data_IF_913957467329
#
_entry.id   IF_913957467329
#
_cell.length_a   1.000
_cell.length_b   1.000
_cell.length_c   1.000
_cell.angle_alpha   90.00
_cell.angle_beta   90.00
_cell.angle_gamma   90.00
#
_symmetry.space_group_name_H-M   'P 1'
#
loop_
_entity.id
_entity.type
_entity.pdbx_description
1 polymer ?
#
# COMPACT_ATOMS: atom_id res chain seq x y z
N UNK A 1 -3.46 45.23 -61.82
CA UNK A 1 -4.99 45.68 -61.40
C UNK A 1 -5.34 45.64 -59.84
N UNK A 2 -6.17 46.05 -59.68
CA UNK A 2 -6.61 46.04 -58.48
C UNK A 2 -8.31 45.11 -57.78
N UNK A 3 -8.47 44.64 -57.08
CA UNK A 3 -9.01 45.02 -56.18
C UNK A 3 -9.45 43.99 -55.03
N UNK A 4 -9.96 44.94 -53.38
CA UNK A 4 -10.98 45.12 -52.61
C UNK A 4 -10.93 43.71 -51.24
N UNK A 5 -10.92 43.60 -50.39
CA UNK A 5 -11.43 44.96 -49.12
C UNK A 5 -12.43 44.30 -48.49
N UNK A 6 -12.06 44.86 -47.30
CA UNK A 6 -12.56 44.70 -46.00
C UNK A 6 -12.95 43.35 -45.31
N UNK A 7 -12.76 43.27 -44.31
CA UNK A 7 -13.13 43.68 -42.62
C UNK A 7 -12.96 42.84 -41.90
N UNK A 8 -12.61 43.58 -40.23
CA UNK A 8 -13.09 44.23 -39.39
C UNK A 8 -12.10 44.28 -37.82
N UNK A 9 -11.76 45.40 -37.78
CA UNK A 9 -12.27 46.20 -35.94
C UNK A 9 -12.44 45.13 -35.08
N UNK A 10 -11.76 44.91 -33.60
CA UNK A 10 -10.57 45.93 -32.90
C UNK A 10 -10.62 45.20 -31.81
N UNK A 11 -10.31 46.10 -30.89
CA UNK A 11 -8.71 46.44 -30.07
C UNK A 11 -8.72 45.62 -28.69
N UNK A 12 -7.59 45.29 -28.23
CA UNK A 12 -6.92 44.76 -27.28
C UNK A 12 -6.66 45.89 -26.02
N UNK A 13 -7.60 45.93 -24.71
CA UNK A 13 -7.64 46.95 -24.08
C UNK A 13 -6.55 46.66 -22.97
N UNK A 14 -5.35 47.16 -22.21
CA UNK A 14 -4.16 46.97 -21.95
C UNK A 14 -4.99 47.40 -20.40
N UNK A 15 -5.10 47.02 -19.63
CA UNK A 15 -4.62 47.16 -18.07
C UNK A 15 -3.63 47.10 -17.32
N UNK A 16 -2.80 48.28 -16.74
CA UNK A 16 -1.60 48.30 -15.96
C UNK A 16 -1.77 47.23 -14.40
N UNK A 17 -0.28 46.59 -14.49
CA UNK A 17 -0.62 45.70 -12.94
C UNK A 17 0.28 46.83 -11.99
N UNK A 18 -0.95 47.12 -11.13
CA UNK A 18 -0.18 47.73 -9.66
C UNK A 18 0.59 46.68 -8.88
N UNK A 19 1.88 46.92 -8.27
CA UNK A 19 2.37 46.33 -7.61
C UNK A 19 1.90 47.27 -6.03
N UNK A 20 1.32 46.30 -5.51
CA UNK A 20 1.28 46.54 -3.74
C UNK A 20 1.95 45.80 -2.86
N UNK A 21 3.36 45.86 -2.26
CA UNK A 21 4.18 44.52 -1.39
C UNK A 21 3.42 45.04 -0.78
N UNK A 22 3.02 44.06 0.18
CA UNK A 22 3.38 44.14 1.27
C UNK A 22 3.59 43.07 2.59
N UNK A 23 4.70 43.39 3.14
CA UNK A 23 5.69 42.19 3.68
C UNK A 23 5.00 42.57 5.10
N UNK A 24 4.80 41.52 6.21
CA UNK A 24 4.71 41.22 7.64
C UNK A 24 3.53 40.59 7.94
N UNK A 25 3.41 39.09 7.86
CA UNK A 25 2.66 38.65 8.79
C UNK A 25 3.71 36.98 9.07
N UNK A 26 3.49 37.03 10.36
CA UNK A 26 4.65 35.75 10.55
C UNK A 26 3.72 34.66 10.75
N UNK A 27 4.34 33.83 9.77
CA UNK A 27 3.97 32.20 9.10
C UNK A 27 3.44 31.16 10.55
N UNK A 28 2.25 30.51 10.34
CA UNK A 28 1.94 29.80 11.71
C UNK A 28 3.24 28.90 11.95
N UNK A 29 3.36 28.42 13.11
CA UNK A 29 4.59 27.63 13.07
C UNK A 29 4.36 26.21 13.10
N UNK A 30 4.82 25.88 11.86
CA UNK A 30 4.64 24.76 11.11
C UNK A 30 6.45 24.92 10.86
N UNK A 31 7.11 24.66 11.33
CA UNK A 31 8.18 24.47 10.58
C UNK A 31 8.58 23.63 9.32
N UNK A 32 8.93 23.67 8.19
CA UNK A 32 9.12 22.78 7.17
C UNK A 32 9.97 21.47 7.72
N UNK A 33 8.99 20.50 7.84
CA UNK A 33 10.10 19.42 8.31
C UNK A 33 11.23 19.38 7.07
N UNK A 34 12.50 19.36 7.79
CA UNK A 34 13.50 19.15 6.41
C UNK A 34 13.34 18.09 6.08
N UNK A 35 13.15 17.85 4.78
CA UNK A 35 13.41 16.08 4.20
C UNK A 35 15.15 15.88 4.96
N UNK A 36 14.68 14.92 5.40
CA UNK A 36 15.85 13.99 5.84
C UNK A 36 16.76 13.68 4.26
N UNK A 37 17.89 13.53 4.00
CA UNK A 37 18.87 13.12 3.41
C UNK A 37 18.17 11.65 2.15
N UNK A 38 17.46 11.53 1.43
CA UNK A 38 17.59 10.27 1.09
C UNK A 38 18.09 9.14 1.38
N UNK A 39 17.56 8.45 2.30
CA UNK A 39 18.69 7.47 3.15
C UNK A 39 18.84 6.36 1.45
N UNK A 40 20.12 6.07 1.16
CA UNK A 40 20.49 4.56 0.16
C UNK A 40 19.61 3.75 0.60
N UNK A 41 18.03 3.94 0.25
CA UNK A 41 17.48 2.46 0.54
C UNK A 41 17.82 1.33 -0.38
N UNK A 42 18.54 0.33 0.45
CA UNK A 42 18.54 -1.07 -0.25
C UNK A 42 17.33 -1.32 -0.96
N UNK A 43 17.71 -1.72 -2.83
CA UNK A 43 16.48 -2.32 -3.22
C UNK A 43 16.03 -3.04 -2.35
N UNK A 44 14.74 -3.31 -2.42
CA UNK A 44 13.41 -4.09 -1.88
C UNK A 44 14.10 -5.61 -2.38
N UNK A 45 13.77 -6.72 -1.94
CA UNK A 45 14.27 -8.15 -2.67
C UNK A 45 13.41 -8.55 -3.41
N UNK A 46 14.54 -9.39 -4.92
CA UNK A 46 13.76 -9.47 -6.13
C UNK A 46 12.26 -10.05 -6.02
N UNK A 47 12.13 -10.94 -5.16
CA UNK A 47 10.79 -11.48 -4.80
C UNK A 47 9.61 -10.64 -4.87
N UNK A 48 9.64 -9.26 -3.99
CA UNK A 48 8.24 -8.82 -3.84
C UNK A 48 7.90 -7.65 -4.81
N UNK A 49 8.78 -7.88 -6.26
CA UNK A 49 7.80 -7.40 -7.31
C UNK A 49 7.34 -8.16 -8.06
N UNK A 50 5.77 -7.97 -7.98
CA UNK A 50 4.44 -8.49 -8.75
C UNK A 50 4.48 -9.68 -7.75
N UNK A 51 4.58 -10.03 -6.54
CA UNK A 51 4.25 -10.85 -5.69
C UNK A 51 2.69 -10.59 -4.88
N UNK A 52 1.73 -11.69 -5.19
CA UNK A 52 0.60 -11.82 -4.90
C UNK A 52 0.76 -12.75 -3.48
N UNK A 53 0.39 -11.93 -2.39
CA UNK A 53 0.27 -12.53 -1.03
C UNK A 53 -0.96 -13.27 -0.53
N UNK A 54 -0.85 -14.19 0.14
CA UNK A 54 -2.70 -14.26 0.60
C UNK A 54 -2.20 -14.12 2.01
N UNK A 55 -3.17 -13.32 2.82
CA UNK A 55 -3.42 -13.10 4.28
C UNK A 55 -3.97 -14.14 4.83
N UNK A 56 -3.82 -14.86 6.28
CA UNK A 56 -4.33 -15.87 6.66
C UNK A 56 -4.74 -15.54 8.06
N UNK A 57 -5.64 -15.78 8.61
CA UNK A 57 -6.29 -15.73 9.71
C UNK A 57 -6.34 -17.16 10.61
N UNK A 58 -5.36 -17.19 11.03
CA UNK A 58 -5.18 -18.81 11.25
C UNK A 58 -6.22 -19.36 11.96
N UNK A 59 -6.88 -18.81 12.80
CA UNK A 59 -8.35 -19.16 13.71
C UNK A 59 -9.11 -19.34 13.70
N UNK A 60 -9.12 -18.73 12.10
CA UNK A 60 -10.57 -19.09 11.34
C UNK A 60 -10.46 -19.88 9.92
N UNK A 61 -9.37 -19.97 9.48
CA UNK A 61 -9.15 -20.80 8.65
C UNK A 61 -9.22 -22.41 8.00
N UNK A 62 -8.80 -23.10 9.22
CA UNK A 62 -9.09 -24.85 8.91
C UNK A 62 -8.75 -25.15 10.26
N UNK A 63 -9.82 -26.08 10.83
CA UNK A 63 -9.37 -27.26 11.72
C UNK A 63 -8.61 -28.32 11.59
N UNK A 64 -8.02 -28.64 12.61
CA UNK A 64 -7.42 -29.74 12.09
C UNK A 64 -7.43 -30.98 13.16
N UNK A 65 -7.90 -30.63 14.35
CA UNK A 65 -8.34 -31.27 15.37
C UNK A 65 -9.91 -31.65 15.80
N UNK A 66 -10.57 -30.43 15.19
CA UNK A 66 -12.25 -30.76 16.03
C UNK A 66 -12.73 -29.96 16.99
N UNK A 67 -11.43 -28.96 17.34
CA UNK A 67 -12.10 -28.21 18.70
C UNK A 67 -13.21 -27.09 18.11
N UNK A 68 -13.13 -26.72 16.77
CA UNK A 68 -14.10 -25.43 15.68
C UNK A 68 -13.27 -24.24 15.66
N UNK A 69 -11.49 -24.38 15.99
CA UNK A 69 -10.71 -23.20 16.01
C UNK A 69 -9.79 -23.47 14.75
N UNK A 70 -9.57 -22.75 13.96
CA UNK A 70 -8.24 -23.46 12.93
C UNK A 70 -6.89 -23.29 13.91
N UNK A 71 -6.23 -23.75 13.30
CA UNK A 71 -4.80 -24.14 13.89
C UNK A 71 -3.76 -24.38 12.88
N UNK A 72 -2.55 -24.27 12.81
CA UNK A 72 -1.13 -24.31 11.79
C UNK A 72 -1.48 -25.61 11.31
N UNK A 73 -1.93 -26.56 11.91
CA UNK A 73 -1.59 -27.93 11.23
C UNK A 73 -2.82 -27.61 9.95
N UNK A 74 -3.82 -27.24 10.47
CA UNK A 74 -4.91 -26.64 9.48
C UNK A 74 -4.49 -26.70 8.10
N UNK A 75 -3.69 -25.06 8.55
CA UNK A 75 -2.82 -24.28 7.27
C UNK A 75 -1.91 -25.30 6.78
N UNK A 76 -0.97 -26.00 7.14
CA UNK A 76 -0.26 -27.05 6.42
C UNK A 76 -1.22 -28.00 5.53
N UNK A 77 -2.08 -28.55 6.16
CA UNK A 77 -3.34 -29.37 4.86
C UNK A 77 -3.78 -28.35 4.12
N UNK A 78 -3.95 -27.19 3.85
CA UNK A 78 -3.99 -26.68 3.03
C UNK A 78 -3.31 -25.79 1.99
N UNK A 79 -1.72 -26.08 2.02
CA UNK A 79 -0.65 -25.50 1.25
C UNK A 79 -0.87 -25.52 -0.47
N UNK A 80 -1.26 -26.82 -0.71
CA UNK A 80 -1.59 -27.25 -2.13
C UNK A 80 -2.48 -26.11 -2.41
N UNK A 81 -3.80 -25.51 -1.52
CA UNK A 81 -5.01 -24.74 -1.97
C UNK A 81 -4.51 -23.38 -2.10
N UNK A 82 -2.96 -22.97 -1.44
CA UNK A 82 -2.65 -21.49 -1.56
C UNK A 82 -1.61 -21.69 -2.70
N UNK A 83 -0.48 -22.74 -2.78
CA UNK A 83 -0.03 -22.56 -3.89
C UNK A 83 0.72 -24.23 -3.72
N UNK A 84 0.30 -25.03 -5.00
CA UNK A 84 0.53 -26.40 -5.21
C UNK A 84 2.55 -26.90 -5.67
N UNK A 85 2.96 -25.46 -6.13
CA UNK A 85 4.22 -25.36 -6.48
C UNK A 85 4.18 -25.63 -8.23
N UNK A 86 3.21 -26.02 -8.59
CA UNK A 86 3.46 -26.53 -10.39
C UNK A 86 2.60 -24.58 -11.05
N UNK A 87 3.79 -24.16 -11.51
CA UNK A 87 3.13 -22.81 -12.58
C UNK A 87 2.55 -23.12 -13.73
N UNK A 88 1.87 -24.10 -14.18
CA UNK A 88 1.22 -24.83 -15.20
C UNK A 88 0.29 -24.98 -14.46
N UNK A 89 0.05 -25.29 -13.11
CA UNK A 89 -1.69 -25.78 -12.83
C UNK A 89 -2.42 -24.23 -12.69
N UNK A 90 -3.78 -24.55 -12.62
CA UNK A 90 -4.75 -23.86 -12.40
C UNK A 90 -5.81 -23.54 -11.15
N UNK A 91 -5.17 -24.68 -10.48
CA UNK A 91 -6.25 -25.74 -9.39
C UNK A 91 -5.99 -24.83 -8.18
N UNK A 92 -4.96 -24.24 -7.50
CA UNK A 92 -4.49 -23.56 -6.48
C UNK A 92 -4.63 -21.95 -6.67
N UNK A 93 -4.35 -21.27 -5.79
CA UNK A 93 -4.90 -19.65 -5.92
C UNK A 93 -3.35 -18.67 -6.55
N UNK A 94 -2.22 -19.56 -6.57
CA UNK A 94 -1.17 -19.60 -6.97
C UNK A 94 -0.27 -18.24 -6.37
N UNK A 95 -0.23 -17.76 -4.75
CA UNK A 95 -0.03 -17.11 -4.09
C UNK A 95 1.24 -17.04 -3.78
N UNK A 96 2.19 -16.33 -3.88
CA UNK A 96 3.60 -16.04 -3.80
C UNK A 96 4.28 -16.34 -2.46
N UNK A 97 3.66 -15.73 -1.33
CA UNK A 97 3.87 -14.79 -0.20
C UNK A 97 2.57 -15.20 0.49
N UNK A 98 2.42 -15.95 1.76
CA UNK A 98 1.74 -16.05 3.11
C UNK A 98 2.02 -14.95 4.27
N UNK A 99 1.13 -13.78 4.16
CA UNK A 99 1.33 -13.26 5.24
C UNK A 99 0.50 -13.74 6.77
N UNK A 100 0.81 -13.97 7.78
CA UNK A 100 0.19 -14.36 8.71
C UNK A 100 -0.07 -13.60 9.84
N UNK A 101 -1.81 -13.48 9.76
CA UNK A 101 -1.91 -12.78 11.39
C UNK A 101 -1.30 -13.00 12.47
N UNK A 102 -1.50 -12.51 13.85
CA UNK A 102 -0.61 -12.74 14.95
C UNK A 102 -1.41 -14.06 15.65
N UNK A 103 0.22 -14.99 15.53
CA UNK A 103 0.05 -16.68 16.25
C UNK A 103 0.88 -16.64 17.30
N UNK A 104 1.36 -15.64 17.56
CA UNK A 104 1.80 -15.47 19.27
C UNK A 104 0.81 -15.42 20.25
N UNK A 105 1.21 -16.27 21.49
CA UNK A 105 0.78 -16.09 22.49
C UNK A 105 -0.03 -14.77 22.97
N UNK A 106 -1.69 -14.89 23.24
CA UNK A 106 -2.44 -13.51 23.34
C UNK A 106 -3.72 -13.81 23.72
N UNK A 107 -3.82 -13.54 24.82
CA UNK A 107 -4.97 -13.25 25.56
C UNK A 107 -6.40 -12.53 24.43
N UNK A 108 -6.40 -11.82 23.84
CA UNK A 108 -6.99 -11.39 22.48
C UNK A 108 -7.60 -11.89 21.12
N UNK A 109 -8.78 -12.27 20.96
CA UNK A 109 -8.89 -13.16 19.66
C UNK A 109 -8.45 -12.99 18.69
N UNK A 110 -7.78 -11.58 17.92
CA UNK A 110 -7.06 -11.36 16.81
C UNK A 110 -5.56 -11.46 17.17
N UNK A 111 -4.94 -11.90 18.17
CA UNK A 111 -3.67 -11.89 18.62
C UNK A 111 -2.79 -10.43 18.82
N UNK A 112 -3.26 -9.52 18.78
CA UNK A 112 -2.27 -8.14 18.43
C UNK A 112 -1.57 -7.82 20.01
N UNK A 113 -2.41 -8.43 20.92
CA UNK A 113 -1.91 -8.00 22.20
C UNK A 113 -1.04 -9.59 22.78
N UNK A 114 0.36 -9.21 22.26
CA UNK A 114 1.26 -10.54 22.56
C UNK A 114 1.65 -10.42 24.03
N UNK A 115 1.66 -11.85 24.53
CA UNK A 115 2.26 -11.54 25.90
C UNK A 115 3.77 -12.33 26.12
N UNK A 116 3.72 -12.84 24.63
CA UNK A 116 5.17 -13.59 24.53
C UNK A 116 5.46 -14.15 23.44
N UNK A 117 6.08 -13.26 22.86
CA UNK A 117 6.99 -13.61 21.32
C UNK A 117 7.54 -14.92 21.38
N UNK A 118 7.81 -15.50 22.09
CA UNK A 118 8.67 -16.67 21.63
C UNK A 118 8.02 -17.92 21.96
N UNK A 119 6.35 -17.76 22.30
CA UNK A 119 5.37 -18.90 22.25
C UNK A 119 4.67 -18.65 21.07
N UNK A 120 3.83 -19.56 20.48
CA UNK A 120 2.31 -20.22 20.01
C UNK A 120 1.69 -21.47 20.60
#
# INVERSE_FOLDING_TARGET
MPQRGGERMKPNVILPAVLAACVIGAAPGWAAAQASPPVNATPAPAWTRGATCYEVFVRSFKDSNGDGIGDLNGLIRKLDYINDGNPASKTDLGASCIWLMPVAESPSYHGYDVTNYYRV
#
